data_IF_714516751001
#
_entry.id   IF_714516751001
#
_cell.length_a   1.000
_cell.length_b   1.000
_cell.length_c   1.000
_cell.angle_alpha   90.00
_cell.angle_beta   90.00
_cell.angle_gamma   90.00
#
_symmetry.space_group_name_H-M   'P 1'
#
loop_
_entity.id
_entity.type
_entity.pdbx_description
1 polymer ?
#
# COMPACT_ATOMS: atom_id res chain seq x y z
N UNK A 1 26.53 -15.84 -61.01
CA UNK A 1 26.29 -14.94 -59.61
C UNK A 1 24.92 -14.68 -59.45
N UNK A 2 24.75 -14.80 -58.15
CA UNK A 2 23.24 -14.74 -57.54
C UNK A 2 22.40 -13.50 -57.79
N UNK A 3 21.48 -13.70 -57.19
CA UNK A 3 19.96 -14.94 -56.70
C UNK A 3 19.07 -15.14 -56.69
N UNK A 4 18.31 -15.88 -56.53
CA UNK A 4 17.22 -16.38 -56.60
C UNK A 4 15.78 -15.22 -55.83
N UNK A 5 15.00 -14.56 -56.24
CA UNK A 5 13.74 -14.56 -55.32
C UNK A 5 12.54 -15.44 -55.54
N UNK A 6 12.10 -16.13 -54.70
CA UNK A 6 10.67 -17.32 -54.79
C UNK A 6 9.64 -16.18 -54.43
N UNK A 7 8.53 -15.87 -54.47
CA UNK A 7 7.73 -15.14 -54.23
C UNK A 7 7.13 -15.69 -53.02
N UNK A 8 6.21 -15.16 -52.18
CA UNK A 8 5.02 -15.56 -51.54
C UNK A 8 4.47 -16.79 -50.84
N UNK A 9 4.93 -16.91 -49.81
CA UNK A 9 4.00 -17.64 -48.82
C UNK A 9 2.64 -16.66 -48.06
N UNK A 10 1.48 -17.05 -48.55
CA UNK A 10 0.73 -16.56 -47.75
C UNK A 10 0.40 -17.64 -46.56
N UNK A 11 0.53 -16.67 -45.46
CA UNK A 11 0.24 -17.20 -43.98
C UNK A 11 -1.20 -17.20 -44.23
N UNK A 12 -2.16 -18.56 -44.35
CA UNK A 12 -3.94 -18.07 -43.86
C UNK A 12 -4.25 -17.80 -42.70
N UNK A 13 -4.84 -17.36 -42.44
CA UNK A 13 -5.82 -17.23 -41.71
C UNK A 13 -6.30 -18.10 -40.69
N UNK A 14 -6.06 -18.83 -39.45
CA UNK A 14 -6.46 -20.27 -38.94
C UNK A 14 -5.71 -20.30 -37.77
N UNK A 15 -6.51 -18.99 -36.67
CA UNK A 15 -6.52 -19.63 -35.16
C UNK A 15 -7.02 -18.67 -34.27
N UNK A 16 -8.62 -18.44 -34.69
CA UNK A 16 -9.34 -17.90 -33.87
C UNK A 16 -10.74 -19.03 -33.34
N UNK A 17 -10.14 -19.80 -32.16
CA UNK A 17 -10.98 -20.46 -31.17
C UNK A 17 -10.25 -21.38 -30.66
N UNK A 18 -9.78 -20.73 -29.15
CA UNK A 18 -9.67 -21.06 -27.99
C UNK A 18 -9.66 -19.98 -26.50
N UNK A 19 -10.76 -19.66 -26.29
CA UNK A 19 -11.57 -18.85 -24.93
C UNK A 19 -11.00 -19.68 -24.21
N UNK A 20 -9.90 -19.25 -23.32
CA UNK A 20 -9.82 -19.03 -21.34
C UNK A 20 -8.87 -17.99 -21.57
N UNK A 21 -9.36 -16.74 -20.95
CA UNK A 21 -8.43 -15.44 -20.61
C UNK A 21 -7.59 -16.27 -19.48
N UNK A 22 -5.82 -15.94 -20.40
CA UNK A 22 -5.53 -16.09 -19.17
C UNK A 22 -4.50 -14.63 -18.71
N UNK A 23 -4.62 -13.70 -17.64
CA UNK A 23 -3.97 -12.32 -17.32
C UNK A 23 -2.32 -12.77 -18.27
N UNK A 24 -2.30 -12.09 -19.23
CA UNK A 24 -1.45 -12.26 -20.12
C UNK A 24 0.36 -12.36 -18.65
N UNK A 25 0.75 -13.43 -18.50
CA UNK A 25 2.13 -13.22 -17.70
C UNK A 25 2.95 -12.13 -18.52
N UNK A 26 4.19 -12.05 -17.72
CA UNK A 26 5.43 -11.30 -18.44
C UNK A 26 6.42 -11.70 -19.43
N UNK A 27 5.70 -13.47 -19.05
CA UNK A 27 6.31 -14.35 -20.45
C UNK A 27 5.61 -14.07 -21.43
N UNK A 28 4.32 -13.29 -21.80
CA UNK A 28 3.63 -13.63 -22.81
C UNK A 28 4.51 -12.31 -23.75
N UNK A 29 4.93 -10.97 -23.14
CA UNK A 29 6.00 -10.48 -24.18
C UNK A 29 7.21 -11.33 -24.40
N UNK A 30 6.94 -11.12 -26.03
CA UNK A 30 8.54 -11.88 -26.59
C UNK A 30 9.53 -10.76 -25.95
N UNK A 31 9.71 -10.27 -25.35
CA UNK A 31 10.60 -9.61 -24.49
C UNK A 31 11.22 -10.04 -23.56
N UNK A 32 13.01 -9.86 -23.36
CA UNK A 32 13.42 -10.52 -22.24
C UNK A 32 13.08 -9.37 -20.91
N UNK A 33 13.57 -9.49 -19.64
CA UNK A 33 12.93 -8.82 -18.60
C UNK A 33 13.28 -7.48 -18.41
N UNK A 34 14.73 -7.52 -18.60
CA UNK A 34 15.82 -6.06 -18.76
C UNK A 34 15.19 -4.87 -20.00
N UNK A 35 14.79 -5.57 -20.76
CA UNK A 35 13.92 -4.88 -21.77
C UNK A 35 12.32 -4.34 -21.12
N UNK A 36 11.84 -4.56 -20.98
CA UNK A 36 10.55 -4.37 -20.18
C UNK A 36 10.67 -3.30 -18.84
N UNK A 37 12.00 -3.64 -18.78
CA UNK A 37 12.29 -2.59 -17.46
C UNK A 37 13.21 -1.25 -17.96
N UNK A 38 13.47 -1.64 -19.04
CA UNK A 38 13.80 -0.15 -19.82
C UNK A 38 12.93 0.39 -20.71
N UNK A 39 11.93 -0.33 -20.97
CA UNK A 39 10.40 0.20 -21.73
C UNK A 39 10.03 1.17 -20.90
N UNK A 40 9.88 0.88 -19.51
CA UNK A 40 8.93 0.88 -18.55
C UNK A 40 9.29 2.60 -17.72
N UNK A 41 10.81 2.18 -18.13
CA UNK A 41 11.48 3.65 -17.60
C UNK A 41 11.09 4.69 -18.66
N UNK A 42 11.31 4.33 -19.64
CA UNK A 42 11.37 5.32 -20.77
C UNK A 42 9.50 5.52 -21.17
N UNK A 43 9.10 5.03 -21.05
CA UNK A 43 7.13 5.38 -21.19
C UNK A 43 7.05 6.22 -19.89
N UNK A 44 7.46 6.40 -18.63
CA UNK A 44 6.79 7.05 -17.78
C UNK A 44 8.54 8.13 -17.48
N UNK A 45 9.18 8.26 -18.56
CA UNK A 45 9.85 9.83 -18.13
C UNK A 45 8.70 10.94 -18.65
N UNK A 46 8.71 11.86 -17.90
CA UNK A 46 7.80 13.14 -17.53
C UNK A 46 8.49 13.53 -19.19
N UNK A 47 9.05 13.97 -19.66
CA UNK A 47 9.73 14.14 -21.07
C UNK A 47 9.41 13.04 -22.47
N UNK A 48 9.06 12.30 -22.01
CA UNK A 48 8.43 10.93 -23.07
C UNK A 48 7.29 10.59 -22.82
N UNK A 49 6.49 11.75 -22.43
CA UNK A 49 4.60 11.46 -22.29
C UNK A 49 3.92 11.67 -24.05
N UNK A 50 3.83 10.15 -24.42
CA UNK A 50 2.83 10.85 -25.57
C UNK A 50 1.20 11.01 -24.64
N UNK A 51 0.02 12.34 -25.41
CA UNK A 51 -0.65 12.18 -25.22
C UNK A 51 -1.96 10.64 -24.99
N UNK A 52 -2.56 10.46 -23.69
CA UNK A 52 -3.46 9.77 -23.76
C UNK A 52 -3.97 9.35 -25.12
N UNK A 53 -4.90 10.28 -25.60
CA UNK A 53 -5.46 10.15 -27.22
C UNK A 53 -4.63 9.42 -27.81
N UNK A 54 -3.12 9.96 -27.90
CA UNK A 54 -2.62 9.40 -29.44
C UNK A 54 -2.43 7.77 -28.93
N UNK A 55 -2.05 7.75 -28.02
CA UNK A 55 -2.12 6.23 -27.44
C UNK A 55 -3.17 5.61 -27.29
N UNK A 56 -4.45 5.75 -27.23
CA UNK A 56 -5.59 5.15 -27.34
C UNK A 56 -6.03 5.14 -28.68
N UNK A 57 -5.76 6.07 -29.76
CA UNK A 57 -6.10 6.02 -31.04
C UNK A 57 -5.33 5.39 -31.73
N UNK A 58 -3.96 4.88 -31.37
CA UNK A 58 -3.22 3.63 -31.78
C UNK A 58 -3.59 2.10 -31.33
N UNK A 59 -3.94 2.35 -29.95
CA UNK A 59 -4.71 1.12 -29.92
C UNK A 59 -5.97 0.51 -30.71
N UNK A 60 -6.76 1.73 -30.63
CA UNK A 60 -7.98 1.30 -31.59
C UNK A 60 -7.64 1.08 -33.02
N UNK A 61 -6.94 2.01 -33.80
CA UNK A 61 -6.32 1.16 -35.07
C UNK A 61 -5.64 0.04 -35.21
N UNK A 62 -5.00 -0.80 -33.94
CA UNK A 62 -3.98 -2.06 -34.05
C UNK A 62 -5.28 -2.66 -33.68
N UNK A 63 -5.63 -2.77 -32.92
CA UNK A 63 -6.77 -3.82 -32.06
C UNK A 63 -8.15 -3.65 -32.68
N UNK A 64 -8.79 -2.43 -33.10
CA UNK A 64 -10.35 -2.15 -33.46
C UNK A 64 -10.83 -1.55 -32.33
N UNK A 65 -11.83 -0.92 -32.27
CA UNK A 65 -12.30 -0.28 -31.48
C UNK A 65 -13.76 -1.35 -30.81
N UNK A 66 -13.52 -1.29 -29.66
CA UNK A 66 -14.24 -1.76 -28.33
C UNK A 66 -14.30 -3.46 -28.78
N UNK A 67 -13.42 -4.05 -29.05
CA UNK A 67 -12.97 -5.56 -29.06
C UNK A 67 -12.68 -6.07 -27.46
N UNK A 68 -13.38 -6.75 -26.54
CA UNK A 68 -12.80 -7.25 -25.80
C UNK A 68 -11.54 -7.84 -25.66
N UNK A 69 -10.36 -7.80 -24.72
CA UNK A 69 -9.03 -8.12 -24.90
C UNK A 69 -8.73 -7.22 -25.94
N UNK A 70 -8.81 -6.16 -26.46
CA UNK A 70 -8.32 -4.88 -27.44
C UNK A 70 -7.20 -4.18 -26.74
N UNK A 71 -6.80 -3.46 -27.28
CA UNK A 71 -5.49 -2.39 -27.22
C UNK A 71 -5.56 -1.22 -25.73
N UNK A 72 -7.09 -1.23 -25.41
CA UNK A 72 -7.46 -1.02 -23.89
C UNK A 72 -7.04 -1.43 -22.99
N UNK A 73 -7.27 -2.80 -23.01
CA UNK A 73 -7.17 -4.11 -21.72
C UNK A 73 -5.64 -3.66 -21.66
N UNK A 74 -5.03 -3.73 -22.63
CA UNK A 74 -3.31 -3.88 -22.78
C UNK A 74 -2.47 -2.98 -21.89
N UNK A 75 -3.21 -1.15 -22.02
CA UNK A 75 -3.11 -0.63 -21.60
C UNK A 75 -3.55 -0.69 -20.08
N UNK A 76 -4.46 -1.36 -19.61
CA UNK A 76 -4.86 -1.84 -18.27
C UNK A 76 -3.72 -2.92 -17.33
N UNK A 77 -3.39 -3.76 -18.09
CA UNK A 77 -2.72 -5.08 -18.21
C UNK A 77 -1.53 -4.32 -18.18
N UNK A 78 -0.83 -3.58 -18.96
CA UNK A 78 0.83 -2.86 -18.52
C UNK A 78 0.78 -1.99 -17.21
N UNK A 79 -0.51 -1.36 -16.72
CA UNK A 79 -0.43 -0.60 -15.86
C UNK A 79 -0.84 -1.47 -14.88
N UNK A 80 -1.36 -2.94 -14.48
CA UNK A 80 -1.28 -3.29 -13.34
C UNK A 80 -0.26 -4.33 -12.93
N UNK A 81 0.66 -4.73 -14.43
CA UNK A 81 2.15 -5.19 -14.16
C UNK A 81 2.71 -4.06 -13.64
N UNK A 82 2.81 -2.58 -13.96
CA UNK A 82 3.55 -1.84 -13.24
C UNK A 82 3.17 -1.79 -11.65
N UNK A 83 2.28 -2.03 -11.59
CA UNK A 83 1.23 -2.17 -9.88
C UNK A 83 2.13 -3.79 -9.63
N UNK A 84 1.56 -4.61 -9.71
CA UNK A 84 1.64 -5.60 -9.15
C UNK A 84 2.86 -5.77 -8.68
N UNK A 85 2.33 -6.28 -7.22
CA UNK A 85 3.05 -6.88 -6.17
C UNK A 85 3.83 -8.36 -6.77
N UNK A 86 4.75 -8.92 -6.58
CA UNK A 86 4.54 -10.24 -6.09
C UNK A 86 4.07 -10.96 -4.66
N UNK A 87 2.93 -11.62 -5.57
CA UNK A 87 2.46 -12.61 -4.41
C UNK A 87 3.00 -12.95 -3.35
N UNK A 88 2.82 -12.36 -2.01
CA UNK A 88 3.02 -13.46 -1.29
C UNK A 88 3.15 -14.88 -1.39
N UNK A 89 2.77 -15.52 -0.57
CA UNK A 89 3.05 -17.20 -0.46
C UNK A 89 1.62 -17.87 0.10
N UNK A 90 0.50 -16.92 -0.13
CA UNK A 90 -0.88 -16.96 0.13
C UNK A 90 -1.57 -17.56 -0.90
N UNK A 91 -2.02 -19.00 -1.23
CA UNK A 91 -2.69 -19.25 -2.39
C UNK A 91 -3.40 -17.44 -3.44
N UNK A 92 -2.65 -17.76 -4.70
CA UNK A 92 -3.00 -16.86 -5.74
C UNK A 92 -3.63 -16.94 -6.50
N UNK A 93 -4.53 -17.93 -5.77
CA UNK A 93 -6.20 -18.27 -6.77
C UNK A 93 -7.66 -17.66 -5.68
N UNK A 94 -7.20 -17.66 -4.73
CA UNK A 94 -8.00 -17.07 -3.91
C UNK A 94 -8.00 -15.42 -3.94
N UNK A 95 -6.75 -14.94 -3.84
CA UNK A 95 -6.22 -13.37 -4.02
C UNK A 95 -7.04 -12.85 -5.50
N UNK A 96 -6.56 -13.14 -6.25
CA UNK A 96 -7.64 -12.95 -8.06
C UNK A 96 -9.01 -13.58 -7.57
N UNK A 97 -9.70 -14.27 -7.22
CA UNK A 97 -11.08 -14.20 -6.44
C UNK A 97 -11.45 -12.80 -5.59
N UNK A 98 -10.78 -12.39 -4.53
CA UNK A 98 -11.09 -11.41 -4.14
C UNK A 98 -10.69 -9.80 -5.02
N UNK A 99 -9.91 -10.26 -5.76
CA UNK A 99 -9.17 -9.11 -6.16
C UNK A 99 -10.13 -8.80 -7.49
N UNK A 100 -10.09 -9.57 -8.33
CA UNK A 100 -11.54 -9.81 -9.48
C UNK A 100 -12.93 -9.50 -9.00
N UNK A 101 -13.28 -9.88 -7.86
CA UNK A 101 -14.66 -9.67 -7.10
C UNK A 101 -14.75 -8.19 -7.01
N UNK A 102 -13.97 -7.81 -6.57
CA UNK A 102 -13.95 -6.17 -5.95
C UNK A 102 -13.35 -5.07 -7.48
N UNK A 103 -12.67 -5.80 -8.22
CA UNK A 103 -12.19 -4.86 -9.51
C UNK A 103 -13.15 -5.17 -10.74
N UNK A 104 -14.70 -5.61 -10.62
CA UNK A 104 -15.63 -5.81 -11.05
C UNK A 104 -15.78 -4.20 -11.66
N UNK A 105 -15.35 -3.71 -12.59
CA UNK A 105 -15.59 -2.41 -13.20
C UNK A 105 -17.35 -2.23 -13.10
N UNK A 106 -18.00 -2.30 -12.55
CA UNK A 106 -19.77 -2.04 -12.54
C UNK A 106 -20.09 -0.95 -12.43
N UNK A 107 -18.77 0.03 -12.05
CA UNK A 107 -18.97 1.52 -11.42
C UNK A 107 -18.28 2.91 -12.07
N UNK A 108 -18.19 2.52 -13.28
CA UNK A 108 -17.64 3.87 -14.16
C UNK A 108 -18.68 4.29 -15.02
N UNK A 109 -19.86 3.36 -15.35
CA UNK A 109 -21.17 3.84 -15.84
C UNK A 109 -21.68 4.32 -15.95
N UNK A 110 -22.11 4.38 -14.61
CA UNK A 110 -23.72 4.23 -13.68
C UNK A 110 -23.59 5.63 -12.26
N UNK A 111 -22.75 6.59 -12.54
CA UNK A 111 -22.71 8.17 -11.43
C UNK A 111 -22.53 8.92 -12.74
N UNK A 112 -23.00 9.33 -13.68
CA UNK A 112 -23.15 10.52 -14.38
C UNK A 112 -24.30 11.24 -14.12
N UNK A 113 -24.63 11.50 -13.01
CA UNK A 113 -25.55 12.25 -12.57
C UNK A 113 -25.43 13.38 -11.40
N UNK A 114 -24.95 14.50 -11.80
CA UNK A 114 -25.23 15.67 -11.06
C UNK A 114 -23.66 15.70 -9.97
N UNK A 115 -23.10 16.48 -10.45
CA UNK A 115 -22.35 17.88 -10.23
C UNK A 115 -21.10 18.01 -11.15
N UNK A 116 -20.71 19.21 -11.48
CA UNK A 116 -19.86 19.19 -12.42
C UNK A 116 -18.37 20.05 -12.27
N UNK A 117 -17.80 18.46 -12.16
CA UNK A 117 -16.04 18.43 -12.09
C UNK A 117 -15.92 17.72 -14.07
N UNK A 118 -15.23 18.79 -14.45
CA UNK A 118 -14.73 18.33 -16.02
C UNK A 118 -14.09 17.39 -15.87
N UNK A 119 -14.63 15.98 -16.12
CA UNK A 119 -13.82 14.74 -16.18
C UNK A 119 -12.54 14.95 -17.33
N UNK A 120 -11.46 15.32 -16.96
CA UNK A 120 -10.23 15.13 -18.05
C UNK A 120 -9.91 14.07 -18.01
N UNK A 121 -9.80 13.31 -19.04
CA UNK A 121 -8.84 11.64 -19.56
C UNK A 121 -7.32 12.36 -19.47
N UNK A 122 -6.99 11.62 -18.68
CA UNK A 122 -5.41 11.41 -18.44
C UNK A 122 -4.59 12.09 -19.54
N UNK A 123 -4.03 13.45 -19.12
CA UNK A 123 -3.13 13.47 -20.12
C UNK A 123 -2.43 12.88 -20.78
N UNK A 124 -1.65 11.91 -19.96
CA UNK A 124 -0.91 10.60 -20.42
C UNK A 124 -0.76 9.55 -20.04
N UNK A 125 0.22 8.69 -19.97
CA UNK A 125 0.30 7.44 -19.41
C UNK A 125 0.80 7.81 -17.53
N UNK A 126 1.94 8.52 -17.37
CA UNK A 126 2.43 9.19 -16.08
C UNK A 126 1.22 9.80 -15.16
N UNK A 127 0.49 10.72 -16.30
CA UNK A 127 -1.25 11.19 -15.26
C UNK A 127 -1.98 9.96 -15.04
N UNK A 128 -2.05 8.81 -15.54
CA UNK A 128 -3.06 8.28 -15.30
C UNK A 128 -2.43 6.72 -14.25
N UNK A 129 -1.17 6.83 -14.44
CA UNK A 129 -0.30 6.41 -13.16
C UNK A 129 -0.89 6.84 -11.91
N UNK A 130 -0.32 8.18 -12.00
CA UNK A 130 -0.86 9.26 -11.06
C UNK A 130 -1.93 9.24 -10.15
N UNK A 131 -2.90 9.41 -11.04
CA UNK A 131 -4.11 9.24 -10.89
C UNK A 131 -4.79 8.38 -10.25
N UNK A 132 -4.14 6.96 -10.37
CA UNK A 132 -4.19 5.37 -9.93
C UNK A 132 -3.77 5.53 -8.39
N UNK A 133 -2.46 6.16 -8.25
CA UNK A 133 -1.83 5.83 -7.22
C UNK A 133 -2.50 6.57 -5.86
N UNK A 134 -3.42 7.77 -5.99
CA UNK A 134 -4.23 8.07 -5.31
C UNK A 134 -5.35 7.89 -4.66
N UNK A 135 -5.88 7.66 -4.10
CA UNK A 135 -7.46 7.13 -3.48
C UNK A 135 -8.02 9.06 -2.95
N UNK A 136 -9.25 9.52 -3.78
CA UNK A 136 -9.25 10.72 -3.79
C UNK A 136 -10.73 10.93 -2.47
N UNK A 137 -10.94 9.43 -1.93
CA UNK A 137 -11.68 9.46 -0.69
C UNK A 137 -10.97 10.09 0.52
N UNK A 138 -9.17 9.30 0.54
CA UNK A 138 -8.53 10.07 1.41
C UNK A 138 -8.09 11.43 1.72
N UNK A 139 -7.91 12.14 0.71
CA UNK A 139 -7.73 13.62 0.33
C UNK A 139 -8.70 14.12 0.74
N UNK A 140 -9.91 13.94 1.17
CA UNK A 140 -11.13 15.00 1.42
C UNK A 140 -11.29 14.65 3.20
N UNK A 141 -10.88 13.87 4.05
CA UNK A 141 -10.92 13.63 5.22
C UNK A 141 -9.29 14.15 6.54
N UNK A 142 -8.68 14.26 5.31
CA UNK A 142 -7.41 15.39 6.02
C UNK A 142 -7.71 16.78 6.75
N UNK A 143 -8.07 16.39 7.96
CA UNK A 143 -8.30 17.24 8.96
C UNK A 143 -7.17 18.24 9.02
N UNK A 144 -7.76 19.58 8.96
CA UNK A 144 -6.67 21.02 8.87
C UNK A 144 -6.30 21.07 10.41
N UNK A 145 -5.93 20.18 11.19
CA UNK A 145 -5.14 20.28 12.66
C UNK A 145 -3.92 20.66 12.44
N UNK A 146 -3.36 21.33 13.59
CA UNK A 146 -1.98 22.23 13.83
C UNK A 146 -0.87 20.83 13.08
N UNK A 147 -0.26 21.14 12.14
CA UNK A 147 1.28 20.67 11.78
C UNK A 147 2.61 20.24 13.21
N UNK A 148 1.99 19.90 14.21
CA UNK A 148 3.00 19.35 15.24
C UNK A 148 4.21 18.55 14.31
N UNK A 149 5.03 18.92 13.63
CA UNK A 149 6.33 18.25 13.64
C UNK A 149 6.37 16.86 14.56
N UNK A 150 5.31 16.13 14.35
CA UNK A 150 5.87 14.47 14.94
C UNK A 150 7.49 13.75 14.15
N UNK A 151 8.31 14.15 15.21
CA UNK A 151 9.84 13.18 14.92
C UNK A 151 9.18 11.96 14.12
N UNK A 152 9.57 11.43 12.99
CA UNK A 152 9.62 10.34 12.71
C UNK A 152 10.07 10.05 13.19
N UNK A 153 10.47 8.24 13.17
CA UNK A 153 10.73 7.31 14.06
C UNK A 153 11.18 6.17 12.77
N UNK A 154 12.49 5.41 12.72
CA UNK A 154 13.10 4.79 11.69
C UNK A 154 12.61 3.43 11.79
N UNK A 155 12.21 2.24 11.14
CA UNK A 155 11.28 0.82 11.19
C UNK A 155 11.36 0.50 12.29
N UNK A 156 13.02 0.04 12.10
CA UNK A 156 13.30 -0.66 13.51
C UNK A 156 12.83 0.05 15.06
N UNK A 157 12.94 1.22 14.45
CA UNK A 157 12.84 1.72 16.41
C UNK A 157 11.26 1.85 16.73
N UNK A 158 10.51 1.93 15.54
CA UNK A 158 8.80 1.67 15.96
C UNK A 158 8.76 0.70 15.88
N UNK A 159 9.52 -1.10 15.89
CA UNK A 159 9.90 -2.19 15.56
C UNK A 159 9.60 -2.08 17.27
N UNK A 160 10.83 -2.12 17.93
CA UNK A 160 11.50 -2.29 19.00
C UNK A 160 10.16 -1.83 20.08
N UNK A 161 9.39 -0.68 19.96
CA UNK A 161 8.24 -0.25 20.95
C UNK A 161 7.10 -1.00 20.84
N UNK A 162 7.29 -1.72 19.69
CA UNK A 162 6.14 -2.64 19.67
C UNK A 162 5.13 -2.65 18.23
N UNK A 163 5.21 -1.42 17.97
CA UNK A 163 4.46 -1.09 16.81
C UNK A 163 5.09 -2.09 15.37
N UNK A 164 4.22 -3.07 14.85
CA UNK A 164 4.29 -3.57 13.62
C UNK A 164 3.98 -3.17 12.56
N UNK A 165 4.51 -3.34 11.56
CA UNK A 165 4.20 -3.13 9.94
C UNK A 165 3.25 -4.30 9.43
N UNK A 166 2.21 -3.37 8.63
CA UNK A 166 1.24 -4.31 7.70
C UNK A 166 1.48 -3.87 6.48
N UNK A 167 1.27 -4.66 5.41
CA UNK A 167 0.74 -4.31 4.00
C UNK A 167 -1.05 -4.04 4.18
N UNK A 168 -1.64 -2.79 3.29
CA UNK A 168 -2.81 -2.74 2.96
C UNK A 168 -3.23 -3.68 2.20
N UNK A 169 -4.03 -3.53 1.26
CA UNK A 169 -4.75 -4.17 0.06
C UNK A 169 -4.90 -2.94 -1.17
N UNK A 170 -4.91 -1.82 -0.92
CA UNK A 170 -4.62 -0.67 -1.87
C UNK A 170 -3.44 -0.18 -1.93
N UNK A 171 -3.15 0.09 -3.17
CA UNK A 171 -1.59 0.60 -4.09
C UNK A 171 -1.46 2.11 -3.60
N UNK A 172 -2.61 2.85 -3.16
CA UNK A 172 -2.99 4.54 -3.37
C UNK A 172 -1.73 4.49 -2.31
N UNK A 173 -0.99 5.60 -2.30
CA UNK A 173 -0.02 5.78 -1.84
C UNK A 173 -0.88 7.09 -0.54
N UNK A 174 -1.65 7.70 -0.84
CA UNK A 174 -3.00 8.14 0.04
C UNK A 174 -3.35 7.06 1.21
N UNK A 175 -3.34 6.34 1.13
CA UNK A 175 -4.25 5.18 2.33
C UNK A 175 -2.88 4.70 3.29
N UNK A 176 -2.52 5.34 4.49
CA UNK A 176 -1.58 4.95 4.87
C UNK A 176 -2.74 4.99 6.87
N UNK A 177 -2.65 3.53 7.28
CA UNK A 177 -3.57 3.56 8.45
C UNK A 177 -2.79 3.22 9.31
N UNK A 178 -3.01 3.81 10.77
CA UNK A 178 -2.55 3.48 11.88
C UNK A 178 -3.73 2.63 13.22
N UNK A 179 -3.41 1.53 13.66
CA UNK A 179 -4.12 0.77 14.63
C UNK A 179 -3.59 0.59 15.76
N UNK A 180 -4.07 1.13 16.56
CA UNK A 180 -3.63 1.12 18.17
C UNK A 180 -4.82 0.06 18.82
N UNK A 181 -3.59 -0.63 19.32
CA UNK A 181 -3.91 -2.38 20.24
C UNK A 181 -3.54 -2.31 21.79
N UNK A 182 -4.34 -3.16 22.42
CA UNK A 182 -3.20 -3.14 23.99
C UNK A 182 -1.70 -3.80 23.78
N UNK A 183 -1.83 -4.69 22.75
CA UNK A 183 -0.81 -5.59 22.72
C UNK A 183 0.45 -4.73 21.61
N UNK A 184 -0.24 -3.65 21.45
CA UNK A 184 1.05 -2.39 20.34
C UNK A 184 0.43 -2.41 18.83
N UNK A 185 1.05 -1.39 18.55
CA UNK A 185 0.44 -0.92 17.50
C UNK A 185 0.70 -1.31 15.83
N UNK A 186 -0.14 -1.07 15.13
CA UNK A 186 -0.22 -1.67 14.07
C UNK A 186 0.18 -0.35 12.94
N UNK A 187 0.81 -0.23 11.38
CA UNK A 187 1.00 0.77 11.04
C UNK A 187 0.84 0.06 9.62
N UNK A 188 -0.16 0.38 9.21
CA UNK A 188 -0.68 -0.46 7.87
C UNK A 188 -0.10 0.73 6.70
N UNK A 189 0.48 0.56 5.80
CA UNK A 189 0.60 1.12 4.63
C UNK A 189 0.63 0.44 3.20
N UNK A 190 0.49 1.24 2.08
CA UNK A 190 0.50 0.28 0.68
C UNK A 190 2.01 0.11 0.30
N UNK A 191 2.06 -1.28 -0.06
CA UNK A 191 3.25 -2.04 0.04
C UNK A 191 4.04 -1.52 -1.56
N UNK A 192 5.07 -1.72 -1.35
CA UNK A 192 5.93 -1.46 -2.81
C UNK A 192 7.16 -2.42 -3.14
N UNK A 193 7.05 -2.17 -4.17
CA UNK A 193 8.35 -3.21 -5.54
C UNK A 193 8.86 -2.23 -5.66
N UNK A 194 10.84 -2.49 -5.17
CA UNK A 194 11.58 -1.87 -5.51
C UNK A 194 12.74 -2.45 -6.85
N UNK A 195 12.26 -2.41 -7.55
CA UNK A 195 13.37 -2.62 -8.64
C UNK A 195 13.90 -1.54 -9.52
N UNK A 196 15.07 -1.88 -10.56
CA UNK A 196 16.30 -0.81 -10.91
C UNK A 196 15.32 0.25 -11.29
N UNK A 197 14.25 0.14 -11.75
CA UNK A 197 13.54 1.75 -12.59
C UNK A 197 12.78 2.40 -11.54
N UNK A 198 12.69 1.47 -10.44
CA UNK A 198 11.68 2.27 -9.36
C UNK A 198 12.14 3.77 -8.83
N UNK A 199 13.58 3.90 -8.89
CA UNK A 199 13.84 5.11 -8.69
C UNK A 199 13.45 6.56 -9.72
N UNK A 200 13.66 6.32 -11.11
CA UNK A 200 13.26 6.92 -12.13
C UNK A 200 11.73 7.17 -12.38
N UNK A 201 10.94 5.81 -11.86
CA UNK A 201 9.56 6.32 -12.02
C UNK A 201 8.69 7.02 -10.97
N UNK A 202 9.55 7.02 -9.56
CA UNK A 202 9.48 7.36 -8.82
C UNK A 202 9.74 9.08 -8.93
N UNK A 203 10.36 9.69 -9.36
CA UNK A 203 11.19 10.91 -9.36
C UNK A 203 10.59 11.76 -10.23
N UNK A 204 9.79 10.76 -11.53
CA UNK A 204 8.61 11.45 -12.46
C UNK A 204 7.32 11.63 -12.12
N UNK A 205 7.00 11.04 -10.96
CA UNK A 205 5.28 10.80 -10.84
C UNK A 205 5.99 12.36 -9.62
N UNK A 206 7.10 12.52 -8.76
CA UNK A 206 7.25 13.71 -7.98
C UNK A 206 7.49 14.56 -8.73
N UNK A 207 7.67 15.20 -10.00
CA UNK A 207 7.99 15.96 -10.62
C UNK A 207 6.39 16.46 -11.01
N UNK A 208 5.87 15.05 -12.22
CA UNK A 208 4.89 15.51 -12.49
C UNK A 208 3.94 16.08 -11.36
N UNK A 209 3.85 15.61 -10.15
CA UNK A 209 3.03 16.12 -8.94
C UNK A 209 3.45 17.25 -8.71
N UNK A 210 4.88 18.07 -8.62
CA UNK A 210 5.43 19.25 -8.67
C UNK A 210 5.05 20.65 -9.66
N UNK A 211 5.03 19.63 -10.98
CA UNK A 211 4.66 20.72 -12.13
C UNK A 211 3.49 20.70 -12.33
N UNK A 212 2.44 19.91 -12.43
CA UNK A 212 1.07 19.81 -12.93
C UNK A 212 -0.04 19.94 -11.96
N UNK A 213 0.31 19.62 -10.74
CA UNK A 213 -0.74 19.69 -9.69
C UNK A 213 -0.44 20.85 -8.34
N UNK A 214 -0.37 22.22 -8.68
CA UNK A 214 -0.71 23.22 -8.26
C UNK A 214 -1.45 23.25 -6.86
N UNK A 215 -2.40 21.86 -6.60
CA UNK A 215 -3.32 21.91 -5.38
C UNK A 215 -3.26 21.67 -4.45
N UNK A 216 -1.70 21.19 -3.94
CA UNK A 216 -1.25 20.91 -2.80
C UNK A 216 -1.88 19.58 -2.46
N UNK A 217 -2.25 18.55 -3.30
CA UNK A 217 -2.05 17.05 -3.02
C UNK A 217 -0.95 16.25 -3.21
N UNK A 218 0.37 16.87 -2.35
CA UNK A 218 1.36 16.08 -2.90
C UNK A 218 1.54 14.84 -2.47
N UNK A 219 0.82 13.87 -2.06
CA UNK A 219 0.33 12.20 -2.27
C UNK A 219 1.86 11.53 -2.19
N UNK A 220 2.22 11.80 -3.48
CA UNK A 220 3.56 10.89 -3.86
C UNK A 220 4.72 11.17 -3.35
N UNK A 221 5.18 12.69 -3.07
CA UNK A 221 5.67 13.21 -2.73
C UNK A 221 6.31 13.13 -0.74
N UNK A 222 4.94 13.34 0.06
CA UNK A 222 4.53 12.96 1.16
C UNK A 222 5.07 11.36 1.90
N UNK A 223 4.50 10.43 0.71
CA UNK A 223 4.66 9.00 0.81
C UNK A 223 6.11 8.51 0.74
N UNK A 224 6.79 9.16 -0.22
CA UNK A 224 8.44 9.31 -0.73
C UNK A 224 9.08 10.04 0.70
N UNK A 225 8.51 10.62 1.37
CA UNK A 225 9.20 11.57 2.98
C UNK A 225 8.89 10.57 3.95
N UNK A 226 7.67 10.40 3.54
CA UNK A 226 7.21 9.10 4.85
C UNK A 226 8.16 8.31 4.78
N UNK A 227 8.51 6.92 3.90
CA UNK A 227 9.47 5.99 3.59
C UNK A 227 10.64 6.12 4.12
N UNK A 228 11.04 7.27 3.61
CA UNK A 228 12.80 7.64 3.63
C UNK A 228 12.75 7.94 5.50
N UNK A 229 11.81 8.69 5.95
CA UNK A 229 11.38 8.83 7.68
C UNK A 229 11.58 7.26 7.96
N UNK A 230 10.90 6.43 7.42
CA UNK A 230 11.11 4.59 8.15
C UNK A 230 11.88 3.81 7.54
N UNK A 231 12.72 4.17 6.50
CA UNK A 231 13.96 3.66 6.30
C UNK A 231 15.64 4.26 6.10
N UNK A 232 15.77 4.42 7.20
CA UNK A 232 17.77 5.42 7.36
C UNK A 232 18.66 4.27 7.17
N UNK A 233 18.40 3.02 7.44
CA UNK A 233 19.51 2.02 7.22
C UNK A 233 19.09 0.91 6.61
N UNK A 234 20.40 -0.29 6.31
CA UNK A 234 19.73 -1.58 6.25
C UNK A 234 18.85 -2.48 6.86
N UNK A 235 18.91 -2.12 8.39
CA UNK A 235 18.22 -3.06 9.43
C UNK A 235 16.03 -2.24 9.28
N UNK A 236 16.43 -1.32 8.47
CA UNK A 236 14.92 -0.61 8.56
C UNK A 236 14.66 -1.12 7.18
N UNK A 237 15.24 -1.39 5.78
CA UNK A 237 14.38 -2.23 5.53
C UNK A 237 14.28 -4.22 5.44
N UNK A 238 15.12 -4.35 6.18
CA UNK A 238 14.85 -5.85 6.43
C UNK A 238 13.02 -5.42 7.36
N UNK A 239 13.33 -4.87 8.19
CA UNK A 239 11.42 -5.30 9.17
C UNK A 239 10.82 -5.01 8.01
N UNK A 240 10.81 -4.02 7.28
CA UNK A 240 9.36 -3.82 6.71
C UNK A 240 9.56 -4.82 5.46
N UNK A 241 10.61 -5.70 5.23
CA UNK A 241 10.61 -6.37 4.09
C UNK A 241 10.27 -7.81 4.77
N UNK A 242 10.13 -8.36 5.71
CA UNK A 242 10.25 -9.07 6.68
C UNK A 242 8.42 -9.12 6.98
N UNK A 243 7.55 -7.83 7.34
CA UNK A 243 6.54 -7.69 7.19
C UNK A 243 5.59 -7.89 5.72
N UNK A 244 6.73 -7.98 5.17
CA UNK A 244 5.70 -7.59 3.59
C UNK A 244 5.30 -6.32 3.26
N UNK A 245 5.86 -4.85 3.98
CA UNK A 245 6.11 -4.04 2.84
C UNK A 245 6.26 -3.20 2.06
N UNK A 246 7.98 -3.85 1.79
CA UNK A 246 8.83 -3.81 1.11
C UNK A 246 9.04 -5.18 0.72
N UNK A 247 8.93 -5.19 -0.86
CA UNK A 247 9.67 -6.38 -1.62
C UNK A 247 10.68 -5.52 -2.78
N UNK A 248 11.92 -6.52 -2.48
CA UNK A 248 13.19 -5.93 -3.30
C UNK A 248 13.92 -6.94 -4.04
N UNK A 249 13.60 -6.17 -5.26
CA UNK A 249 14.49 -6.80 -6.29
C UNK A 249 15.96 -6.49 -6.04
N UNK A 250 16.47 -5.72 -5.38
CA UNK A 250 17.95 -5.08 -5.54
C UNK A 250 18.45 -5.19 -3.99
N UNK A 251 19.56 -4.38 -3.96
CA UNK A 251 20.45 -4.91 -2.22
C UNK A 251 19.86 -4.06 -1.86
N UNK A 252 19.79 -4.23 -0.37
CA UNK A 252 19.44 -3.80 0.71
C UNK A 252 19.81 -2.04 1.06
N UNK A 253 21.21 -2.33 0.72
CA UNK A 253 21.85 -1.21 0.80
C UNK A 253 21.46 -0.15 0.05
N UNK A 254 21.24 -0.48 -1.28
CA UNK A 254 20.60 0.45 -2.36
C UNK A 254 19.32 0.84 -1.90
N UNK A 255 18.60 0.19 -1.39
CA UNK A 255 17.37 0.74 -0.95
C UNK A 255 17.75 2.31 0.19
N UNK A 256 18.39 1.58 0.87
CA UNK A 256 18.83 2.55 2.08
C UNK A 256 18.89 4.29 1.66
N UNK A 257 20.27 3.72 0.49
CA UNK A 257 20.97 4.67 0.27
C UNK A 257 20.03 5.11 -1.05
N UNK A 258 18.74 4.91 -1.61
CA UNK A 258 17.93 5.46 -2.64
C UNK A 258 17.04 6.20 -1.87
N UNK A 259 16.68 5.80 -0.64
CA UNK A 259 15.73 7.06 -0.22
C UNK A 259 16.27 8.06 0.81
N UNK A 260 17.72 7.57 1.24
CA UNK A 260 18.28 8.91 2.20
C UNK A 260 18.94 9.58 0.87
N UNK A 261 19.01 9.65 0.11
CA UNK A 261 19.51 10.26 -1.39
C UNK A 261 18.14 11.17 -1.81
N UNK A 262 17.05 10.43 -2.46
CA UNK A 262 16.69 11.49 -2.75
C UNK A 262 15.11 12.17 -1.90
N UNK A 263 15.30 11.87 -0.73
CA UNK A 263 14.24 12.70 -0.33
C UNK A 263 14.58 14.54 0.19
N UNK A 264 16.09 14.41 0.44
CA UNK A 264 17.02 15.28 1.09
C UNK A 264 16.39 16.75 0.42
N UNK A 265 15.95 16.99 -0.85
CA UNK A 265 15.59 18.32 -1.52
C UNK A 265 13.56 18.22 -1.34
N UNK A 266 12.86 17.17 -0.88
CA UNK A 266 11.58 16.79 -1.09
C UNK A 266 11.16 17.38 -0.12
N UNK A 267 9.79 18.56 0.06
CA UNK A 267 8.87 19.30 0.89
C UNK A 267 7.62 18.09 1.20
N UNK A 268 7.65 17.58 1.76
CA UNK A 268 6.22 17.15 1.88
C UNK A 268 5.08 17.85 1.90
N UNK A 269 3.61 17.21 1.34
CA UNK A 269 2.57 18.10 2.42
C UNK A 269 2.84 17.95 4.18
N UNK A 270 2.56 19.43 4.69
CA UNK A 270 2.82 18.87 5.85
C UNK A 270 1.35 18.24 6.24
N UNK A 271 0.35 18.15 5.78
CA UNK A 271 -0.54 17.62 6.90
C UNK A 271 -1.37 15.81 6.16
N UNK A 272 -0.39 15.32 5.30
CA UNK A 272 -0.29 14.11 4.81
C UNK A 272 0.40 13.35 5.79
N UNK A 273 -0.87 12.47 6.38
CA UNK A 273 -0.79 11.19 7.70
C UNK A 273 -1.27 11.99 8.54
N UNK A 274 -1.11 13.13 9.22
CA UNK A 274 -1.21 13.94 10.34
C UNK A 274 -1.64 13.24 11.49
N UNK A 275 -2.84 12.46 10.95
CA UNK A 275 -3.44 11.89 12.40
C UNK A 275 -2.80 10.32 12.41
N UNK A 276 -1.91 9.73 11.47
CA UNK A 276 -1.17 9.20 11.47
C UNK A 276 -0.34 8.89 12.27
N UNK A 277 0.61 10.39 11.97
CA UNK A 277 1.34 10.58 12.81
C UNK A 277 1.17 10.79 14.20
N UNK A 278 0.09 11.60 14.55
CA UNK A 278 -0.11 12.00 15.77
C UNK A 278 -0.52 10.53 16.86
N UNK A 279 -1.25 9.73 16.12
CA UNK A 279 -1.62 8.47 16.53
C UNK A 279 -0.64 7.42 17.33
N UNK A 280 0.60 7.46 16.05
CA UNK A 280 1.72 6.67 16.57
C UNK A 280 2.64 7.41 17.69
N UNK A 281 2.49 8.79 17.93
CA UNK A 281 3.41 9.62 19.08
C UNK A 281 2.66 8.85 20.12
N UNK A 282 1.09 9.35 20.08
CA UNK A 282 0.15 8.61 21.36
C UNK A 282 0.25 7.17 21.90
N UNK A 283 0.71 6.42 21.02
CA UNK A 283 0.54 5.19 21.37
C UNK A 283 2.11 4.63 21.98
N UNK A 284 3.20 5.56 21.35
CA UNK A 284 4.31 5.40 22.12
C UNK A 284 4.30 6.00 23.62
N UNK A 285 3.87 6.99 23.41
CA UNK A 285 3.60 7.46 24.94
C UNK A 285 3.12 7.35 25.69
N UNK A 286 1.95 6.15 26.03
CA UNK A 286 0.91 5.71 26.35
C UNK A 286 1.79 4.86 27.36
N UNK A 287 1.76 5.45 28.53
CA UNK A 287 1.99 4.63 30.00
C UNK A 287 1.33 3.53 30.31
N UNK A 288 -0.17 3.76 29.86
CA UNK A 288 -1.02 2.64 30.04
C UNK A 288 -0.48 1.28 29.47
N UNK A 289 -0.51 1.78 27.98
CA UNK A 289 0.03 0.69 27.22
C UNK A 289 1.70 -0.13 27.60
N UNK A 290 2.30 0.85 28.24
CA UNK A 290 3.47 0.14 28.35
C UNK A 290 3.41 -0.87 29.81
N UNK A 291 2.62 -0.58 30.70
CA UNK A 291 2.08 -1.24 32.24
C UNK A 291 1.14 -2.33 31.72
N UNK A 292 0.48 -2.22 30.63
CA UNK A 292 -0.27 -3.71 29.67
C UNK A 292 0.52 -4.10 29.21
N UNK A 293 1.17 -3.81 28.68
CA UNK A 293 2.20 -4.79 27.67
C UNK A 293 3.27 -5.81 28.74
N UNK A 294 4.22 -5.04 29.73
CA UNK A 294 4.12 -5.64 30.89
C UNK A 294 3.65 -6.94 31.74
N UNK A 295 2.25 -6.05 31.66
CA UNK A 295 1.39 -7.46 32.90
C UNK A 295 1.20 -8.61 31.78
N UNK A 296 0.91 -7.69 30.42
CA UNK A 296 0.67 -9.26 29.62
C UNK A 296 1.48 -10.24 29.40
N UNK A 297 3.20 -9.55 28.93
CA UNK A 297 4.28 -10.51 29.10
C UNK A 297 4.80 -11.14 30.04
N UNK A 298 4.44 -11.15 31.80
CA UNK A 298 5.11 -10.85 32.95
C UNK A 298 3.42 -12.41 33.35
N UNK A 299 2.58 -12.29 32.92
CA UNK A 299 1.67 -12.82 33.91
C UNK A 299 0.65 -13.74 32.82
N UNK A 300 0.74 -13.33 31.47
CA UNK A 300 0.22 -13.97 30.43
C UNK A 300 1.32 -15.20 29.33
N UNK A 301 2.42 -15.12 29.67
CA UNK A 301 3.74 -15.48 29.31
C UNK A 301 3.85 -16.85 29.79
N UNK A 302 3.29 -17.14 31.33
CA UNK A 302 3.86 -17.91 31.81
C UNK A 302 2.33 -18.40 32.38
N UNK A 303 2.12 -19.84 32.27
CA UNK A 303 1.06 -20.42 32.73
C UNK A 303 0.60 -20.19 34.77
N UNK A 304 2.01 -20.48 35.18
CA UNK A 304 1.95 -20.61 36.33
C UNK A 304 1.47 -18.88 37.17
N UNK A 305 2.24 -17.80 36.64
CA UNK A 305 2.50 -16.52 36.85
C UNK A 305 0.68 -16.82 36.61
N UNK A 306 -0.24 -16.72 35.33
CA UNK A 306 -1.46 -16.66 35.62
C UNK A 306 -2.64 -17.48 36.29
N UNK A 307 -2.27 -18.21 36.90
CA UNK A 307 -2.90 -19.52 38.09
C UNK A 307 -2.55 -18.47 39.03
N UNK A 308 -1.23 -18.14 39.47
CA UNK A 308 -1.24 -17.30 40.63
C UNK A 308 -2.24 -16.03 40.55
N UNK A 309 -2.30 -15.38 39.52
CA UNK A 309 -3.09 -14.09 39.64
C UNK A 309 -4.25 -14.16 39.85
N UNK A 310 -4.98 -15.58 39.56
CA UNK A 310 -6.20 -15.96 39.29
C UNK A 310 -6.52 -16.52 41.06
N UNK A 311 -5.75 -17.16 41.43
CA UNK A 311 -5.79 -17.71 43.17
C UNK A 311 -6.02 -16.11 43.55
N UNK A 312 -4.50 -15.53 43.92
CA UNK A 312 -4.74 -13.93 43.98
C UNK A 312 -5.94 -13.05 44.25
N UNK A 313 -6.45 -12.83 43.10
CA UNK A 313 -7.64 -12.21 42.60
C UNK A 313 -9.48 -13.03 43.32
N UNK A 314 -9.10 -14.54 43.24
CA UNK A 314 -10.09 -15.25 43.98
C UNK A 314 -10.12 -14.88 46.17
N UNK A 315 -8.92 -15.50 46.59
CA UNK A 315 -8.66 -14.96 47.47
C UNK A 315 -8.86 -13.48 48.03
N UNK A 316 -8.60 -12.45 47.45
CA UNK A 316 -9.63 -10.85 47.52
C UNK A 316 -11.07 -11.16 47.73
N UNK A 317 -11.42 -11.37 46.17
CA UNK A 317 -13.09 -11.75 46.34
C UNK A 317 -13.72 -12.41 47.51
N UNK A 318 -13.29 -13.47 47.56
CA UNK A 318 -13.28 -14.52 48.79
C UNK A 318 -13.16 -13.38 50.53
N UNK A 319 -12.31 -12.55 50.53
CA UNK A 319 -12.21 -11.83 52.02
C UNK A 319 -13.21 -10.54 51.66
N UNK A 320 -13.22 -10.21 50.59
CA UNK A 320 -14.30 -8.84 50.48
C UNK A 320 -15.40 -9.69 50.89
N UNK A 321 -16.07 -10.24 50.23
CA UNK A 321 -17.52 -10.82 50.32
C UNK A 321 -17.53 -11.67 52.61
N UNK A 322 -16.51 -12.06 52.87
CA UNK A 322 -16.35 -12.45 54.44
C UNK A 322 -16.53 -10.74 55.17
N UNK A 323 -15.93 -10.24 55.08
CA UNK A 323 -15.94 -8.93 55.57
C UNK A 323 -17.21 -8.22 55.25
N UNK A 324 -18.21 -7.95 53.92
CA UNK A 324 -19.34 -7.60 54.07
C UNK A 324 -19.92 -8.50 54.88
N UNK A 325 -20.33 -9.77 55.21
CA UNK A 325 -21.26 -10.33 55.80
C UNK A 325 -21.21 -10.20 57.42
N UNK A 326 -19.61 -9.99 57.40
CA UNK A 326 -19.56 -9.78 59.14
C UNK A 326 -19.85 -8.18 59.14
N UNK A 327 -20.30 -7.20 58.62
CA UNK A 327 -20.16 -6.12 58.73
C UNK A 327 -21.91 -6.18 58.46
N UNK A 328 -22.76 -6.62 57.98
CA UNK A 328 -24.10 -6.64 57.57
C UNK A 328 -24.45 -8.16 57.69
N UNK A 329 -24.80 -8.34 59.03
CA UNK A 329 -24.86 -9.82 59.86
C UNK A 329 -26.37 -9.93 59.55
N UNK A 330 -27.20 -10.92 58.55
CA UNK A 330 -28.41 -10.71 58.24
C UNK A 330 -28.67 -11.13 59.70
N UNK A 331 -29.47 -9.91 60.11
CA UNK A 331 -30.54 -9.99 61.21
C UNK A 331 -31.62 -11.22 60.95
N UNK A 332 -31.33 -12.09 61.95
CA UNK A 332 -32.20 -13.46 62.52
C UNK A 332 -33.49 -12.60 62.96
N UNK A 333 -34.73 -12.35 62.10
CA UNK A 333 -36.30 -12.60 62.15
C UNK A 333 -36.32 -13.26 63.13
N UNK A 334 -35.83 -13.42 64.24
CA UNK A 334 -37.30 -14.53 64.99
C UNK A 334 -38.34 -14.10 65.25
N UNK A 335 -39.25 -14.13 64.54
CA UNK A 335 -40.60 -13.78 65.18
C UNK A 335 -40.68 -15.23 65.73
N UNK A 336 -40.89 -14.53 67.33
CA UNK A 336 -41.90 -14.70 68.40
C UNK A 336 -42.96 -14.66 68.41
#
# INVERSE_FOLDING_TARGET
MTPHWSPLVLITTESLNSGIWRCSRPEDLKMPGHHITLIKRDLLLLENQLPFQVISSLMDLRFGKGEAGGGHTLIDDYIRHIRALPPRQESFKEMIKKFVGKCSWKQAHKMWGNEETKDHQPAHLLGLLYTDLINKEACSNCSRRSSDWYSYRSAKDLHTVGIRFRPNWTNAYSDVEFQSSVRGGKLILPPITIEESFKSVLLNLIAYETCCYASGELWVTSYACFLDSLIQDVEDVKVLQSEGVLNIFVREQEVADLFNQMSRNLVPNPYAYSDVKRRIELDRKSIIKKWASELMQTYFSNPWSYIALVAATLTIILTAIQSYLELFPASDCNCD
#
